data_IF_260652011300
#
_entry.id   IF_260652011300
#
_cell.length_a   1.000
_cell.length_b   1.000
_cell.length_c   1.000
_cell.angle_alpha   90.00
_cell.angle_beta   90.00
_cell.angle_gamma   90.00
#
_symmetry.space_group_name_H-M   'P 1'
#
loop_
_entity.id
_entity.type
_entity.pdbx_description
1 polymer ?
#
# COMPACT_ATOMS: atom_id res chain seq x y z
N UNK A 1 38.91 -19.00 -36.45
CA UNK A 1 39.01 -19.75 -35.48
C UNK A 1 38.54 -18.94 -34.29
N UNK A 2 39.90 -18.34 -33.91
CA UNK A 2 40.18 -17.26 -33.02
C UNK A 2 39.00 -16.23 -32.81
N UNK A 3 39.16 -15.23 -34.15
CA UNK A 3 38.17 -14.33 -34.31
C UNK A 3 36.85 -14.08 -33.99
N UNK A 4 36.14 -15.27 -34.33
CA UNK A 4 35.00 -15.98 -34.61
C UNK A 4 34.68 -15.87 -32.59
N UNK A 5 35.23 -16.88 -32.01
CA UNK A 5 35.46 -17.21 -31.06
C UNK A 5 35.44 -15.71 -29.76
N UNK A 6 36.16 -14.96 -29.87
CA UNK A 6 36.38 -13.49 -29.60
C UNK A 6 34.90 -12.36 -29.62
N UNK A 7 34.42 -12.65 -31.08
CA UNK A 7 33.16 -11.75 -30.95
C UNK A 7 31.47 -12.72 -30.58
N UNK A 8 32.07 -13.73 -30.53
CA UNK A 8 31.11 -14.77 -30.06
C UNK A 8 30.79 -14.63 -28.41
N UNK A 9 31.60 -14.01 -27.54
CA UNK A 9 31.97 -14.36 -26.20
C UNK A 9 31.74 -12.73 -25.38
N UNK A 10 32.23 -11.99 -26.55
CA UNK A 10 31.76 -10.32 -26.36
C UNK A 10 29.85 -10.51 -26.92
N UNK A 11 29.56 -11.18 -27.55
CA UNK A 11 27.96 -10.90 -27.43
C UNK A 11 27.16 -11.81 -26.81
N UNK A 12 27.96 -12.68 -25.98
CA UNK A 12 27.30 -13.47 -24.68
C UNK A 12 27.45 -12.73 -23.64
N UNK A 13 28.17 -11.37 -22.67
CA UNK A 13 28.41 -10.84 -22.43
C UNK A 13 27.61 -9.43 -22.32
N UNK A 14 27.37 -9.05 -23.14
CA UNK A 14 26.39 -8.01 -23.31
C UNK A 14 25.10 -8.31 -23.02
N UNK A 15 24.04 -9.73 -23.45
CA UNK A 15 23.29 -10.21 -22.58
C UNK A 15 23.05 -10.07 -21.42
N UNK A 16 24.04 -10.57 -20.79
CA UNK A 16 24.03 -10.51 -18.73
C UNK A 16 24.19 -9.31 -18.19
N UNK A 17 23.73 -8.37 -18.70
CA UNK A 17 24.30 -7.10 -17.21
C UNK A 17 22.85 -6.12 -18.15
N UNK A 18 21.57 -6.84 -17.41
CA UNK A 18 20.91 -6.21 -17.06
C UNK A 18 20.19 -6.67 -16.08
N UNK A 19 20.91 -6.37 -14.67
CA UNK A 19 20.74 -6.86 -13.12
C UNK A 19 20.54 -5.61 -13.00
N UNK A 20 18.58 -5.14 -12.72
CA UNK A 20 18.34 -4.17 -12.23
C UNK A 20 18.77 -4.05 -10.93
N UNK A 21 19.41 -2.65 -10.75
CA UNK A 21 19.53 -2.01 -9.10
C UNK A 21 18.70 -1.84 -8.29
N UNK A 22 18.16 -2.61 -7.62
CA UNK A 22 17.38 -2.83 -6.86
C UNK A 22 17.96 -1.53 -5.92
N UNK A 23 17.16 -0.50 -5.76
CA UNK A 23 17.12 1.21 -5.07
C UNK A 23 16.41 0.43 -3.46
N UNK A 24 17.63 0.17 -2.57
CA UNK A 24 17.23 -0.44 -1.58
C UNK A 24 16.63 1.37 -0.74
N UNK A 25 15.20 0.78 -0.40
CA UNK A 25 14.88 2.12 0.49
C UNK A 25 13.75 3.38 -0.02
N UNK A 26 13.58 3.02 -1.68
CA UNK A 26 12.43 3.28 -2.42
C UNK A 26 10.71 2.59 -1.89
N UNK A 27 9.90 3.11 -2.32
CA UNK A 27 9.12 2.30 -2.26
C UNK A 27 8.82 0.79 -2.82
N UNK A 28 8.32 -0.23 -2.46
CA UNK A 28 8.66 -1.18 -3.50
C UNK A 28 6.35 -1.30 -3.62
N UNK A 29 6.11 -1.67 -4.86
CA UNK A 29 4.69 -2.19 -5.15
C UNK A 29 4.29 -3.66 -4.84
N UNK A 30 3.53 -3.88 -4.24
CA UNK A 30 3.23 -5.24 -3.70
C UNK A 30 2.19 -5.44 -4.60
N UNK A 31 2.72 -6.72 -5.58
CA UNK A 31 1.54 -7.68 -6.41
C UNK A 31 0.70 -8.16 -5.90
N UNK A 32 -0.86 -8.18 -6.81
CA UNK A 32 -1.09 -9.09 -6.19
C UNK A 32 -2.18 -9.09 -5.19
N UNK A 33 -2.51 -7.83 -4.42
CA UNK A 33 -3.27 -6.82 -3.30
C UNK A 33 -4.43 -7.48 -2.97
N UNK A 34 -5.07 -7.95 -4.17
CA UNK A 34 -6.40 -8.60 -3.82
C UNK A 34 -6.53 -9.89 -2.83
N UNK A 35 -5.28 -10.79 -3.55
CA UNK A 35 -5.32 -11.89 -3.26
C UNK A 35 -4.06 -11.94 -1.71
N UNK A 36 -3.48 -11.02 -1.56
CA UNK A 36 -2.64 -10.63 -0.36
C UNK A 36 -3.42 -10.62 1.24
N UNK A 37 -3.60 -11.80 1.66
CA UNK A 37 -4.06 -11.61 2.91
C UNK A 37 -4.02 -10.70 4.03
N UNK A 38 -2.40 -10.59 4.06
CA UNK A 38 -1.98 -9.84 5.16
C UNK A 38 -2.22 -7.85 4.79
N UNK A 39 -1.77 -7.70 3.39
CA UNK A 39 -2.47 -6.55 2.86
C UNK A 39 -3.88 -6.36 3.28
N UNK A 40 -4.88 -7.48 2.82
CA UNK A 40 -6.03 -6.83 3.44
C UNK A 40 -6.38 -6.48 4.10
N UNK A 41 -6.17 -7.43 5.35
CA UNK A 41 -5.95 -7.42 7.16
C UNK A 41 -5.38 -5.84 7.21
N UNK A 42 -3.91 -5.46 6.69
CA UNK A 42 -3.79 -4.04 7.17
C UNK A 42 -5.10 -2.89 6.40
N UNK A 43 -5.45 -3.25 5.45
CA UNK A 43 -6.28 -2.18 4.58
C UNK A 43 -7.88 -2.24 6.02
N UNK A 44 -8.06 -3.35 6.51
CA UNK A 44 -9.50 -2.91 7.22
C UNK A 44 -9.00 -3.05 8.37
N UNK A 45 -7.65 -3.27 9.26
CA UNK A 45 -7.42 -2.23 10.21
C UNK A 45 -7.34 -0.87 9.72
N UNK A 46 -6.94 -0.31 9.03
CA UNK A 46 -6.79 1.43 8.65
C UNK A 46 -8.12 1.68 8.73
N UNK A 47 -9.24 1.20 7.85
CA UNK A 47 -10.78 1.53 8.09
C UNK A 47 -11.37 1.53 9.38
N UNK A 48 -11.10 0.29 10.32
CA UNK A 48 -11.40 0.20 11.60
C UNK A 48 -11.01 1.44 12.64
N UNK A 49 -9.21 1.41 12.76
CA UNK A 49 -9.18 2.73 13.34
C UNK A 49 -9.67 4.25 13.05
N UNK A 50 -9.74 4.48 11.51
CA UNK A 50 -10.39 5.85 11.26
C UNK A 50 -11.90 5.97 11.49
N UNK A 51 -12.59 4.73 11.55
CA UNK A 51 -14.34 4.85 12.22
C UNK A 51 -14.04 4.93 13.56
N UNK A 52 -13.04 4.00 14.53
CA UNK A 52 -12.93 4.18 15.89
C UNK A 52 -12.77 5.77 16.18
N UNK A 53 -11.37 6.19 15.51
CA UNK A 53 -11.55 7.89 15.84
C UNK A 53 -12.28 9.22 15.45
N UNK A 54 -13.48 8.63 14.64
CA UNK A 54 -14.59 9.25 14.75
C UNK A 54 -15.36 9.16 15.89
N UNK A 55 -15.71 8.12 16.41
CA UNK A 55 -16.15 8.15 17.23
C UNK A 55 -15.73 8.46 18.99
N UNK A 56 -14.45 8.58 19.31
CA UNK A 56 -14.22 9.11 19.78
C UNK A 56 -13.74 11.02 19.93
N UNK A 57 -14.05 11.75 18.70
CA UNK A 57 -13.87 12.84 18.43
C UNK A 57 -15.23 13.56 17.95
N UNK A 58 -16.51 12.49 17.68
CA UNK A 58 -17.21 13.08 17.53
C UNK A 58 -18.23 13.48 18.84
N UNK A 59 -19.03 14.65 18.81
CA UNK A 59 -20.54 14.87 19.34
C UNK A 59 -21.24 13.29 19.31
N UNK A 60 -21.62 12.51 20.16
CA UNK A 60 -22.20 11.38 19.61
C UNK A 60 -23.91 12.01 19.06
N UNK A 61 -23.80 12.83 18.15
CA UNK A 61 -25.03 12.99 17.03
C UNK A 61 -25.10 12.17 16.66
N UNK A 62 -26.16 11.65 15.52
CA UNK A 62 -26.39 10.42 15.14
C UNK A 62 -25.86 11.36 13.42
N UNK A 63 -25.57 12.30 12.98
CA UNK A 63 -25.32 12.54 11.82
C UNK A 63 -23.43 12.29 11.78
N UNK A 64 -23.19 12.08 12.67
CA UNK A 64 -21.63 11.30 12.88
C UNK A 64 -21.75 9.98 12.26
N UNK A 65 -22.64 9.16 12.50
CA UNK A 65 -22.62 7.86 11.95
C UNK A 65 -22.80 8.03 10.39
N UNK A 66 -22.95 8.78 9.78
CA UNK A 66 -22.59 9.02 8.09
C UNK A 66 -22.25 9.04 7.53
N UNK A 67 -21.00 9.14 8.35
CA UNK A 67 -18.69 9.11 8.18
C UNK A 67 -18.64 7.53 8.21
N UNK A 68 -18.87 6.84 9.01
CA UNK A 68 -18.22 4.87 9.18
C UNK A 68 -18.63 4.77 7.81
N UNK A 69 -17.17 4.25 7.63
CA UNK A 69 -16.69 3.49 6.27
C UNK A 69 -16.73 1.84 6.34
N UNK A 70 -17.44 1.42 5.56
CA UNK A 70 -17.21 0.01 5.16
C UNK A 70 -16.24 -0.03 4.38
N UNK A 71 -15.28 -1.32 4.95
CA UNK A 71 -13.99 -1.88 4.36
C UNK A 71 -14.45 -2.80 2.82
N UNK A 72 -14.02 -2.31 1.59
CA UNK A 72 -14.10 -3.04 0.43
C UNK A 72 -13.22 -4.05 0.59
N UNK A 73 -12.16 -3.41 0.32
CA UNK A 73 -10.75 -4.30 -0.94
C UNK A 73 -9.26 -3.27 -0.86
N UNK A 74 -8.53 -3.49 -0.77
CA UNK A 74 -7.23 -2.84 -0.77
C UNK A 74 -6.78 -3.11 -2.64
N UNK A 75 -6.91 -2.02 -3.13
CA UNK A 75 -6.58 -2.12 -4.55
C UNK A 75 -5.17 -1.82 -5.23
N UNK A 76 -4.35 -0.84 -4.69
CA UNK A 76 -3.10 -1.01 -4.87
C UNK A 76 -2.43 -0.89 -3.19
N UNK A 77 -1.08 -1.77 -3.09
CA UNK A 77 -0.54 -1.23 -2.03
C UNK A 77 1.18 -1.40 -2.29
N UNK A 78 1.98 -0.64 -1.83
CA UNK A 78 3.35 -0.17 -1.73
C UNK A 78 3.69 -0.51 -0.40
N UNK A 79 5.02 -0.86 -0.26
CA UNK A 79 5.92 -1.17 1.47
C UNK A 79 6.87 -0.16 0.93
N UNK A 80 7.41 -0.18 2.30
CA UNK A 80 9.09 0.96 2.34
C UNK A 80 9.05 0.36 3.91
N UNK A 81 10.44 -0.22 3.64
CA UNK A 81 11.40 -0.29 5.01
C UNK A 81 11.79 0.88 5.69
N UNK A 82 11.64 1.22 7.00
CA UNK A 82 12.28 2.00 8.17
C UNK A 82 12.26 1.62 8.86
N UNK A 83 12.05 2.46 10.25
CA UNK A 83 12.52 2.03 11.40
C UNK A 83 10.77 0.88 11.72
N UNK A 84 10.47 -0.08 11.10
CA UNK A 84 9.47 -0.71 10.79
C UNK A 84 8.84 -1.01 9.41
N UNK A 85 7.80 -1.38 8.74
CA UNK A 85 7.57 -1.44 7.40
C UNK A 85 6.36 -0.16 7.24
N UNK A 86 6.65 0.56 6.51
CA UNK A 86 5.27 1.56 6.29
C UNK A 86 4.29 0.69 4.84
N UNK A 87 2.84 0.39 5.29
CA UNK A 87 2.56 0.07 3.96
C UNK A 87 1.75 1.45 3.57
N UNK A 88 1.51 1.92 2.23
CA UNK A 88 0.85 2.63 1.28
C UNK A 88 -0.60 1.87 1.17
N UNK A 89 -1.30 2.14 1.21
CA UNK A 89 -2.52 0.90 0.85
C UNK A 89 -3.50 2.11 -0.06
N UNK A 90 -4.06 2.03 -1.14
CA UNK A 90 -5.63 2.16 -1.66
C UNK A 90 -6.37 1.37 -1.45
N UNK A 91 -7.72 1.90 -0.71
CA UNK A 91 -8.67 1.32 -0.74
C UNK A 91 -9.96 1.92 -0.92
N UNK A 92 -10.08 0.77 -1.20
CA UNK A 92 -11.88 0.86 -1.70
C UNK A 92 -12.58 0.84 -0.38
N UNK A 93 -14.08 1.64 0.01
CA UNK A 93 -14.86 1.59 0.76
C UNK A 93 -15.94 2.48 1.05
N UNK A 94 -17.16 1.46 1.32
CA UNK A 94 -18.68 2.15 1.03
C UNK A 94 -18.81 2.85 2.51
N UNK A 95 -19.11 4.35 1.90
CA UNK A 95 -20.23 4.96 3.55
C UNK A 95 -21.27 4.49 3.68
N UNK A 96 -21.55 4.13 5.40
CA UNK A 96 -22.87 3.49 5.86
C UNK A 96 -24.39 3.93 4.78
N UNK A 97 -24.27 5.21 4.12
CA UNK A 97 -25.14 5.37 3.09
C UNK A 97 -24.94 4.90 1.76
N UNK A 98 -24.09 4.00 1.79
CA UNK A 98 -23.76 3.17 0.32
C UNK A 98 -23.06 3.58 -0.70
N UNK A 99 -22.69 4.67 -0.50
CA UNK A 99 -21.57 5.79 -1.62
C UNK A 99 -20.37 5.19 -1.61
N UNK A 100 -19.77 4.38 -2.48
CA UNK A 100 -18.38 4.10 -2.63
C UNK A 100 -17.12 5.54 -2.73
N UNK A 101 -16.35 4.69 -1.95
CA UNK A 101 -15.25 6.21 -2.47
C UNK A 101 -13.65 5.36 -2.05
N UNK A 102 -12.48 6.05 -2.57
CA UNK A 102 -11.69 5.37 -2.64
C UNK A 102 -10.55 6.21 -1.64
N UNK A 103 -9.98 5.54 -0.52
CA UNK A 103 -9.12 6.06 0.24
C UNK A 103 -7.94 5.48 0.09
N UNK A 104 -6.55 6.96 0.68
CA UNK A 104 -5.41 6.10 0.89
C UNK A 104 -5.12 6.54 2.07
N UNK A 105 -3.97 5.20 2.91
CA UNK A 105 -4.17 5.25 4.02
C UNK A 105 -2.38 4.80 4.30
N UNK A 106 -1.39 4.98 5.65
CA UNK A 106 -0.55 4.81 5.64
C UNK A 106 -0.63 4.18 7.32
N UNK A 107 0.20 2.86 7.29
CA UNK A 107 0.38 2.01 8.11
C UNK A 107 1.58 1.70 8.44
N UNK A 108 2.17 1.89 9.76
CA UNK A 108 3.24 1.35 9.98
C UNK A 108 3.26 -0.15 10.69
N UNK A 109 4.56 -1.04 10.49
CA UNK A 109 4.20 -1.87 11.02
C UNK A 109 5.70 -2.50 11.85
N UNK A 110 5.60 -2.42 13.18
CA UNK A 110 6.87 -3.00 13.60
C UNK A 110 6.85 -4.29 14.23
N UNK A 111 6.96 -5.47 13.51
CA UNK A 111 6.80 -6.96 13.98
C UNK A 111 7.40 -7.48 14.86
N UNK A 112 8.47 -6.85 15.28
CA UNK A 112 9.55 -6.85 17.20
C UNK A 112 8.82 -6.67 18.13
N UNK A 113 8.21 -5.42 17.85
CA UNK A 113 6.73 -5.15 19.02
C UNK A 113 5.53 -5.56 18.87
N UNK A 114 5.30 -6.12 18.03
CA UNK A 114 3.89 -6.68 17.43
C UNK A 114 2.99 -5.24 17.44
N UNK A 115 3.64 -4.27 17.10
CA UNK A 115 2.93 -3.17 17.17
C UNK A 115 2.80 -2.74 16.01
N UNK A 116 0.95 -2.31 15.55
CA UNK A 116 0.60 -1.65 14.29
C UNK A 116 -0.27 -0.31 14.32
N UNK A 117 0.04 0.61 13.91
CA UNK A 117 -0.38 2.19 14.13
C UNK A 117 -0.92 2.70 12.71
N UNK A 118 -1.58 3.41 12.56
CA UNK A 118 -2.17 3.69 11.25
C UNK A 118 -1.84 5.81 11.54
N UNK A 119 -0.97 5.75 10.71
CA UNK A 119 -0.69 7.09 10.17
C UNK A 119 -1.30 8.23 9.36
N UNK A 120 -2.21 7.43 8.74
CA UNK A 120 -2.80 8.92 7.48
C UNK A 120 -3.75 7.80 7.16
N UNK A 121 -5.00 8.62 7.05
CA UNK A 121 -6.19 7.84 6.33
C UNK A 121 -7.01 9.57 5.55
N UNK A 122 -7.42 9.27 4.37
CA UNK A 122 -8.40 10.38 3.60
C UNK A 122 -8.54 9.63 2.39
N UNK A 123 -9.49 10.58 1.90
CA UNK A 123 -9.83 10.62 0.26
C UNK A 123 -8.58 10.33 -0.62
N UNK A 124 -8.24 9.45 -1.76
CA UNK A 124 -7.80 9.69 -2.62
C UNK A 124 -7.80 10.82 -3.34
N UNK A 125 -7.07 11.69 -3.12
CA UNK A 125 -7.29 12.77 -4.08
C UNK A 125 -6.90 12.52 -6.08
N UNK A 126 -7.86 12.96 -6.34
CA UNK A 126 -7.61 12.27 -8.04
C UNK A 126 -7.08 13.86 -8.83
N UNK A 127 -5.59 12.76 -8.49
CA UNK A 127 -4.25 13.73 -9.11
C UNK A 127 -3.64 12.53 -10.05
N UNK A 128 -4.23 12.16 -11.23
CA UNK A 128 -3.51 11.40 -12.01
C UNK A 128 -1.79 11.29 -11.85
N UNK A 129 -1.02 10.66 -11.67
CA UNK A 129 0.37 10.89 -11.99
C UNK A 129 0.60 10.91 -12.80
N UNK A 130 0.85 11.77 -13.68
CA UNK A 130 1.18 12.21 -14.88
C UNK A 130 2.71 11.53 -15.14
#
# INVERSE_FOLDING_TARGET
MAVTLTILVTLLSVLSSASCARLIGGKTEIAEVRRNREVQELGRFAVEEYNRGLKLWGNFDEDDRKEELKFGEVVEAQQQVVSGIKYYLKISATTCNGVDGMFSSVVVVKPWLHSKQLLRFGPTSSTTFQ
#
